data_IF_948821949647
#
_entry.id   IF_948821949647
#
_cell.length_a   1.000
_cell.length_b   1.000
_cell.length_c   1.000
_cell.angle_alpha   90.00
_cell.angle_beta   90.00
_cell.angle_gamma   90.00
#
_symmetry.space_group_name_H-M   'P 1'
#
loop_
_entity.id
_entity.type
_entity.pdbx_description
1 polymer ?
#
# COMPACT_ATOMS: atom_id res chain seq x y z
N UNK A 1 -10.14 -15.39 -0.49
CA UNK A 1 -9.87 -14.62 -2.05
C UNK A 1 -9.00 -14.14 -2.29
N UNK A 2 -8.29 -14.14 -3.71
CA UNK A 2 -7.07 -13.48 -4.13
C UNK A 2 -6.97 -12.95 -5.07
N UNK A 3 -6.11 -12.19 -5.06
CA UNK A 3 -6.14 -10.49 -6.13
C UNK A 3 -5.02 -9.41 -5.21
N UNK A 4 -5.63 -8.13 -5.48
CA UNK A 4 -4.48 -7.38 -5.21
C UNK A 4 -5.14 -6.29 -4.27
N UNK A 5 -4.61 -5.65 -3.07
CA UNK A 5 -4.71 -4.56 -1.99
C UNK A 5 -4.23 -3.24 -2.16
N UNK A 6 -4.61 -2.32 -1.53
CA UNK A 6 -4.23 -0.72 -1.61
C UNK A 6 -4.74 -0.32 -0.15
N UNK A 7 -3.44 -0.59 0.44
CA UNK A 7 -3.46 -0.15 2.14
C UNK A 7 -3.51 1.30 1.92
N UNK A 8 -4.24 2.40 2.54
CA UNK A 8 -4.49 3.79 2.81
C UNK A 8 -3.55 3.69 4.37
N UNK A 9 -3.08 4.55 4.10
CA UNK A 9 -1.92 4.53 5.57
C UNK A 9 -1.56 6.18 6.05
N UNK A 10 -2.33 6.53 7.24
CA UNK A 10 -1.85 7.86 7.97
C UNK A 10 -0.33 7.52 8.79
N UNK A 11 0.13 8.44 8.10
CA UNK A 11 1.12 9.27 8.78
C UNK A 11 1.02 10.24 10.08
N UNK A 12 1.18 10.61 11.08
CA UNK A 12 0.75 11.33 12.16
C UNK A 12 1.69 12.97 11.98
N UNK A 13 3.22 11.90 11.53
CA UNK A 13 4.19 12.97 12.14
C UNK A 13 5.10 12.55 11.24
N UNK A 14 6.31 13.60 10.55
CA UNK A 14 7.20 13.59 9.74
C UNK A 14 8.23 12.58 10.87
N UNK A 15 9.27 11.36 10.07
CA UNK A 15 10.07 10.38 10.64
C UNK A 15 10.72 10.02 9.67
N UNK A 16 12.24 10.03 10.18
CA UNK A 16 13.15 8.62 9.24
C UNK A 16 13.04 7.70 9.65
N UNK A 17 13.04 6.64 9.22
CA UNK A 17 12.90 5.26 9.07
C UNK A 17 13.73 4.14 8.32
N UNK A 18 14.53 3.07 8.91
CA UNK A 18 15.39 2.46 8.09
C UNK A 18 14.41 1.33 7.87
N UNK A 19 13.97 1.06 6.71
CA UNK A 19 13.65 -0.15 6.00
C UNK A 19 13.86 -1.62 5.86
N UNK A 20 14.39 -3.01 6.11
CA UNK A 20 14.93 -3.07 5.93
C UNK A 20 16.83 -3.02 5.94
N UNK A 21 17.41 -3.74 5.40
CA UNK A 21 19.15 -3.79 5.75
C UNK A 21 19.81 -2.67 5.27
N UNK A 22 18.91 -2.12 3.83
CA UNK A 22 19.49 -1.03 3.14
C UNK A 22 18.58 0.39 2.46
N UNK A 23 17.58 0.22 3.16
CA UNK A 23 16.29 1.67 2.61
C UNK A 23 16.32 2.35 3.86
N UNK A 24 16.76 3.76 3.69
CA UNK A 24 16.75 4.63 4.52
C UNK A 24 15.78 5.49 4.37
N UNK A 25 14.51 6.22 4.60
CA UNK A 25 13.90 6.96 4.15
C UNK A 25 13.20 7.71 5.02
N UNK A 26 12.87 9.07 4.47
CA UNK A 26 11.97 9.95 4.94
C UNK A 26 10.83 10.37 4.56
N UNK A 27 9.79 9.94 5.19
CA UNK A 27 8.22 9.82 6.09
C UNK A 27 7.93 11.31 6.46
N UNK A 28 7.50 12.10 5.40
CA UNK A 28 6.59 12.93 5.40
C UNK A 28 5.43 12.48 6.57
N UNK A 29 4.53 13.43 7.19
CA UNK A 29 3.40 13.57 7.79
C UNK A 29 2.35 13.60 6.40
N UNK A 30 1.54 12.73 6.38
CA UNK A 30 0.34 12.70 5.60
C UNK A 30 -0.27 11.41 5.46
N UNK A 31 -0.35 11.23 4.22
CA UNK A 31 -1.21 9.90 3.62
C UNK A 31 -0.48 9.03 2.68
N UNK A 32 -0.33 7.54 2.99
CA UNK A 32 0.18 6.54 1.91
C UNK A 32 -0.54 5.83 1.26
N UNK A 33 -0.16 5.29 -0.28
CA UNK A 33 -1.09 4.31 -0.77
C UNK A 33 0.18 2.94 -0.68
N UNK A 34 0.30 2.15 -0.28
CA UNK A 34 1.03 1.27 -0.64
C UNK A 34 0.59 -0.17 -1.10
N UNK A 35 0.97 -0.68 -2.38
CA UNK A 35 0.26 -1.84 -2.98
C UNK A 35 0.59 -3.16 -2.89
N UNK A 36 -0.19 -3.68 -2.91
CA UNK A 36 0.22 -5.41 -2.98
C UNK A 36 -0.82 -6.33 -3.17
N UNK A 37 0.09 -7.47 -3.40
CA UNK A 37 -0.74 -9.34 -3.91
C UNK A 37 -0.74 -9.60 -2.69
N UNK A 38 -2.13 -10.61 -2.89
CA UNK A 38 -1.93 -12.18 -1.91
C UNK A 38 -2.91 -12.89 -2.88
N UNK A 39 -1.79 -13.60 -3.31
CA UNK A 39 -2.20 -14.76 -4.76
C UNK A 39 -2.41 -16.23 -3.75
N UNK A 40 -2.19 -16.12 -1.99
CA UNK A 40 -2.82 -17.41 -0.99
C UNK A 40 -3.67 -16.85 -0.26
N UNK A 41 -4.75 -15.96 -0.43
CA UNK A 41 -5.68 -15.07 -0.02
C UNK A 41 -5.71 -13.12 0.86
N UNK A 42 -6.44 -12.63 0.41
CA UNK A 42 -6.36 -11.16 0.67
C UNK A 42 -6.80 -11.18 2.16
N UNK A 43 -7.58 -11.57 2.90
CA UNK A 43 -7.90 -11.84 4.19
C UNK A 43 -6.77 -12.18 5.30
N UNK A 44 -6.11 -12.71 4.94
CA UNK A 44 -5.29 -13.31 5.70
C UNK A 44 -4.16 -12.68 5.75
N UNK A 45 -3.89 -11.97 4.51
CA UNK A 45 -2.43 -11.11 4.20
C UNK A 45 -2.92 -9.52 4.48
N UNK A 46 -3.95 -9.06 4.44
CA UNK A 46 -4.45 -7.97 5.02
C UNK A 46 -4.81 -8.41 6.46
N UNK A 47 -5.07 -9.01 7.20
CA UNK A 47 -5.15 -9.07 8.34
C UNK A 47 -3.90 -9.22 9.49
N UNK A 48 -2.95 -9.75 8.50
CA UNK A 48 -1.48 -9.82 9.04
C UNK A 48 -1.11 -8.36 9.30
N UNK A 49 -1.41 -7.51 8.16
CA UNK A 49 -0.87 -5.78 8.24
C UNK A 49 -2.01 -5.26 9.35
N UNK A 50 -2.81 -5.64 9.49
CA UNK A 50 -4.06 -5.23 10.60
C UNK A 50 -2.72 -5.45 12.26
N UNK A 51 -2.49 -6.43 12.33
CA UNK A 51 -2.18 -7.19 13.33
C UNK A 51 -0.99 -6.33 14.21
N UNK A 52 -0.87 -6.21 15.61
CA UNK A 52 0.05 -5.32 16.15
C UNK A 52 1.24 -6.40 16.15
N UNK A 53 0.97 -7.43 16.36
CA UNK A 53 2.02 -8.38 17.08
C UNK A 53 2.21 -9.22 16.06
N UNK A 54 3.31 -9.15 15.29
CA UNK A 54 3.68 -9.87 13.91
C UNK A 54 5.21 -10.14 14.44
N UNK A 55 5.91 -10.90 13.84
CA UNK A 55 7.44 -10.68 12.84
C UNK A 55 7.25 -10.06 11.44
N UNK A 56 8.17 -8.62 11.95
CA UNK A 56 8.60 -8.16 10.27
C UNK A 56 9.04 -9.02 9.55
N UNK A 57 7.76 -8.81 8.25
CA UNK A 57 8.64 -9.73 6.71
C UNK A 57 8.56 -8.99 5.66
N UNK A 58 7.72 -7.67 5.67
CA UNK A 58 7.63 -6.89 4.03
C UNK A 58 8.22 -5.56 4.67
N UNK A 59 8.46 -4.69 3.57
CA UNK A 59 8.99 -3.79 4.13
C UNK A 59 7.59 -2.77 4.56
N UNK A 60 6.35 -2.83 4.22
CA UNK A 60 5.69 -1.75 4.62
C UNK A 60 5.28 -1.95 6.45
N UNK A 61 5.38 -3.70 6.89
CA UNK A 61 5.43 -3.79 8.29
C UNK A 61 6.63 -3.18 9.05
N UNK A 62 7.66 -2.53 8.25
CA UNK A 62 8.16 -1.25 8.73
C UNK A 62 7.55 -0.09 9.40
N UNK A 63 6.82 0.35 8.19
CA UNK A 63 6.39 1.50 8.28
C UNK A 63 4.75 1.36 9.17
N UNK A 64 4.38 0.49 9.40
CA UNK A 64 3.07 0.05 9.93
C UNK A 64 3.03 0.05 11.66
N UNK A 65 4.62 -0.08 12.08
CA UNK A 65 4.87 0.26 13.57
C UNK A 65 4.13 1.41 14.39
N UNK A 66 4.76 2.78 13.09
CA UNK A 66 4.24 3.78 13.04
C UNK A 66 3.08 4.57 12.90
N UNK A 67 2.52 3.49 11.95
CA UNK A 67 1.54 4.31 11.10
C UNK A 67 0.02 3.41 11.11
N UNK A 68 -0.92 3.87 10.67
CA UNK A 68 -2.12 3.62 10.88
C UNK A 68 -2.80 3.48 9.39
N UNK A 69 -3.25 1.89 9.33
CA UNK A 69 -4.27 2.05 8.08
C UNK A 69 -5.62 2.10 8.38
N UNK A 70 -5.97 3.12 7.65
CA UNK A 70 -7.50 3.89 7.67
C UNK A 70 -8.32 3.77 6.88
N UNK A 71 -8.06 2.77 5.44
CA UNK A 71 -8.91 2.47 4.23
C UNK A 71 -7.93 1.77 3.48
N UNK A 72 -8.95 0.29 3.40
CA UNK A 72 -8.42 -0.72 2.34
C UNK A 72 -9.50 -0.56 1.20
N UNK A 73 -8.64 -0.66 0.15
CA UNK A 73 -9.47 -0.87 -1.38
C UNK A 73 -8.51 -2.20 -2.21
N UNK A 74 -9.41 -2.89 -2.50
CA UNK A 74 -9.21 -4.42 -3.04
C UNK A 74 -9.56 -4.97 -3.89
N UNK A 75 -9.30 -5.52 -5.12
CA UNK A 75 -9.89 -6.24 -6.09
C UNK A 75 -9.49 -7.77 -5.35
N UNK A 76 -10.66 -8.48 -6.33
CA UNK A 76 -10.45 -9.61 -6.03
C UNK A 76 -10.51 -10.66 -7.84
N UNK A 77 -9.65 -11.77 -7.82
CA UNK A 77 -9.14 -12.67 -9.14
C UNK A 77 -8.32 -11.97 -10.07
N UNK A 78 -7.87 -10.64 -10.07
CA UNK A 78 -7.16 -9.80 -11.11
C UNK A 78 -5.69 -9.79 -10.11
N UNK A 79 -4.02 -9.82 -10.76
CA UNK A 79 -2.93 -9.93 -10.26
C UNK A 79 -2.69 -8.43 -10.73
N UNK A 80 -3.36 -7.20 -10.37
CA UNK A 80 -2.84 -6.05 -10.97
C UNK A 80 -2.10 -4.66 -10.13
N UNK A 81 -1.06 -5.71 -8.84
CA UNK A 81 -0.23 -4.81 -8.82
C UNK A 81 0.51 -3.90 -9.17
N UNK A 82 1.41 -4.21 -10.24
CA UNK A 82 2.30 -3.25 -10.83
C UNK A 82 1.66 -2.69 -11.69
N UNK A 83 0.32 -2.94 -12.04
CA UNK A 83 -0.81 -1.89 -13.34
C UNK A 83 -0.93 -0.89 -12.81
N UNK A 84 -1.31 -1.09 -11.43
CA UNK A 84 -1.51 -0.35 -10.12
C UNK A 84 -0.55 0.98 -10.07
N UNK A 85 0.25 0.31 -9.32
CA UNK A 85 1.87 0.56 -9.36
C UNK A 85 2.10 2.06 -10.34
N UNK A 86 2.31 1.29 -11.82
CA UNK A 86 3.02 2.27 -12.65
C UNK A 86 1.60 3.14 -12.83
N UNK A 87 0.61 3.40 -13.06
CA UNK A 87 -0.32 4.42 -12.59
C UNK A 87 0.07 5.51 -11.74
N UNK A 88 0.00 4.74 -10.62
CA UNK A 88 0.38 5.49 -9.30
C UNK A 88 1.99 6.28 -9.47
N UNK A 89 2.69 5.65 -10.29
CA UNK A 89 3.50 6.04 -10.57
C UNK A 89 4.03 7.57 -11.35
N UNK A 90 3.16 8.41 -12.45
CA UNK A 90 2.84 9.00 -13.18
C UNK A 90 2.94 10.61 -12.26
N UNK A 91 1.86 10.92 -11.38
CA UNK A 91 2.34 12.02 -10.98
C UNK A 91 2.13 12.41 -9.60
N UNK A 92 2.72 11.14 -8.99
CA UNK A 92 2.60 10.88 -7.53
C UNK A 92 4.31 11.17 -6.80
N UNK A 93 4.47 11.35 -5.65
CA UNK A 93 5.53 11.15 -5.10
C UNK A 93 5.38 9.83 -4.16
N UNK A 94 6.64 9.07 -4.36
CA UNK A 94 6.92 7.77 -4.06
C UNK A 94 8.52 7.35 -3.00
N UNK A 95 8.34 6.78 -2.42
CA UNK A 95 9.43 5.83 -1.82
C UNK A 95 9.79 5.19 -2.92
N UNK A 96 10.93 5.72 -3.37
CA UNK A 96 12.15 4.14 -4.49
C UNK A 96 12.52 3.13 -3.51
N UNK A 97 12.34 1.88 -4.18
CA UNK A 97 12.60 1.24 -3.85
C UNK A 97 12.06 0.05 -2.69
N UNK A 98 11.01 0.77 -2.63
CA UNK A 98 10.01 0.44 -1.49
C UNK A 98 8.97 -0.70 -2.13
N UNK A 99 9.28 -2.35 -1.70
CA UNK A 99 8.45 -3.08 -2.05
C UNK A 99 8.08 -3.85 -3.01
N UNK A 100 9.35 -3.10 -4.01
CA UNK A 100 9.36 -3.84 -5.51
C UNK A 100 10.22 -4.70 -5.99
N UNK A 101 11.14 -5.32 -4.46
CA UNK A 101 11.88 -5.87 -5.14
C UNK A 101 12.12 -7.43 -6.10
N UNK A 102 10.81 -7.89 -6.37
CA UNK A 102 10.38 -9.36 -7.21
C UNK A 102 10.14 -8.13 -8.56
N UNK A 103 9.61 -6.91 -8.94
CA UNK A 103 9.23 -6.33 -10.00
C UNK A 103 10.36 -5.33 -10.14
N UNK A 104 9.83 -4.77 -11.99
CA UNK A 104 10.67 -3.88 -12.11
C UNK A 104 10.06 -2.17 -11.81
N UNK A 105 9.02 -2.08 -10.26
CA UNK A 105 8.63 -0.94 -10.66
C UNK A 105 9.52 -0.21 -9.81
N UNK A 106 9.48 1.41 -9.60
CA UNK A 106 10.31 2.08 -8.82
C UNK A 106 10.09 1.97 -7.42
N UNK A 107 8.46 1.86 -7.54
CA UNK A 107 7.80 1.85 -5.79
C UNK A 107 6.53 1.04 -5.62
N UNK A 108 6.13 0.34 -4.56
CA UNK A 108 4.74 0.53 -4.06
C UNK A 108 4.48 1.02 -3.08
N UNK A 109 4.97 2.51 -2.45
CA UNK A 109 4.69 2.99 -1.29
C UNK A 109 4.61 4.41 -2.00
N UNK A 110 3.21 5.07 -2.20
CA UNK A 110 3.07 6.29 -3.23
C UNK A 110 2.35 7.50 -2.27
N UNK A 111 2.56 8.77 -1.66
CA UNK A 111 3.02 9.70 -1.17
C UNK A 111 1.54 10.85 -1.53
N UNK A 112 0.64 11.06 -0.44
CA UNK A 112 -0.86 12.06 -0.31
C UNK A 112 -0.46 13.12 0.82
N UNK A 113 -0.99 14.35 0.02
CA UNK A 113 -1.36 14.87 1.07
C UNK A 113 -2.23 14.96 2.49
N UNK A 114 -3.07 14.41 1.87
CA UNK A 114 -4.60 13.70 2.64
C UNK A 114 -5.01 12.12 1.84
N UNK A 115 -6.28 11.68 2.82
CA UNK A 115 -7.06 10.85 2.70
C UNK A 115 -7.43 10.43 1.84
N UNK A 116 -8.24 11.65 0.74
CA UNK A 116 -8.97 11.64 -0.25
C UNK A 116 -8.76 12.05 -1.39
N UNK A 117 -7.47 12.55 -1.25
CA UNK A 117 -6.31 12.25 -2.56
C UNK A 117 -6.02 10.96 -2.72
N UNK A 118 -5.51 9.94 -1.91
CA UNK A 118 -4.86 8.59 -1.82
C UNK A 118 -6.40 8.35 -1.89
N UNK A 119 -7.11 8.16 -2.17
CA UNK A 119 -8.67 6.96 -2.13
C UNK A 119 -8.99 7.43 -3.85
N UNK A 120 -9.25 9.05 -4.36
CA UNK A 120 -9.17 8.88 -5.51
C UNK A 120 -7.92 8.44 -6.11
N UNK A 121 -6.70 8.62 -6.19
CA UNK A 121 -5.85 8.33 -6.97
C UNK A 121 -5.86 6.73 -7.07
N UNK A 122 -6.23 5.83 -6.17
CA UNK A 122 -6.75 4.64 -6.19
C UNK A 122 -7.50 4.16 -7.09
N UNK A 123 -8.85 4.86 -6.99
CA UNK A 123 -9.72 4.36 -7.78
C UNK A 123 -9.38 4.84 -9.37
N UNK A 124 -8.59 6.16 -9.74
CA UNK A 124 -8.78 6.63 -10.82
C UNK A 124 -7.94 5.36 -11.35
N UNK A 125 -6.74 4.48 -10.55
CA UNK A 125 -5.98 3.60 -10.96
C UNK A 125 -6.24 2.34 -11.59
N UNK A 126 -7.66 1.97 -10.50
CA UNK A 126 -8.27 0.96 -10.93
C UNK A 126 -9.46 1.23 -12.32
N UNK A 127 -10.45 1.87 -12.29
CA UNK A 127 -11.44 2.78 -13.22
C UNK A 127 -10.03 2.42 -14.44
N UNK A 128 -9.11 3.29 -14.73
CA UNK A 128 -8.17 3.23 -15.84
C UNK A 128 -7.79 1.89 -16.48
N UNK A 129 -7.66 0.83 -15.70
CA UNK A 129 -7.09 -0.74 -15.86
C UNK A 129 -8.56 -1.51 -16.31
N UNK A 130 -9.66 -0.50 -16.12
CA UNK A 130 -11.36 -1.22 -16.04
C UNK A 130 -11.21 -2.85 -15.58
N UNK A 131 -10.69 -2.30 -13.60
CA UNK A 131 -10.91 -3.77 -12.85
C UNK A 131 -11.66 -3.35 -11.39
N UNK A 132 -12.57 -4.00 -11.55
CA UNK A 132 -13.48 -3.77 -10.00
C UNK A 132 -12.77 -3.84 -9.00
N UNK A 133 -13.26 -3.35 -8.08
CA UNK A 133 -12.73 -2.97 -6.59
C UNK A 133 -13.56 -3.25 -5.47
N UNK A 134 -13.49 -2.95 -4.09
CA UNK A 134 -14.26 -3.39 -3.06
C UNK A 134 -13.37 -1.97 -2.16
N UNK A 135 -14.37 -1.33 -1.45
CA UNK A 135 -13.50 -0.62 -0.42
C UNK A 135 -14.05 -0.59 0.58
N UNK A 136 -13.09 -1.08 2.04
CA UNK A 136 -13.20 -1.10 3.58
C UNK A 136 -12.60 -1.61 4.04
N UNK A 137 -12.49 -0.93 5.37
CA UNK A 137 -11.83 -1.82 6.29
C UNK A 137 -12.34 -3.30 6.98
N UNK A 138 -13.73 -2.70 7.63
CA UNK A 138 -14.55 -3.90 8.49
C UNK A 138 -14.93 -5.51 7.09
N UNK A 139 -14.75 -5.46 5.87
CA UNK A 139 -14.07 -6.69 5.91
C UNK A 139 -12.86 -7.68 6.16
N UNK A 140 -12.03 -6.71 7.28
CA UNK A 140 -10.89 -7.53 7.26
C UNK A 140 -11.04 -7.58 8.89
N UNK A 141 -12.14 -7.06 10.18
CA UNK A 141 -12.28 -7.39 10.84
C UNK A 141 -12.59 -8.09 11.93
#
# INVERSE_FOLDING_TARGET
MKGCYCLIIEVSENMNLKVGSRLESDFKKGHYVYIGSAMNGIESRVKRHLSSSKKIHWHIDYLLKYAKIVEIIYNVDKKVECDLSRHLAIDNDYINGFGCSDCDCDSHLYYFKNKKEAIEAVINAYDSIACDFRIGISAFS
#
